data_IF_756698474238
#
_entry.id   IF_756698474238
#
_cell.length_a   1.000
_cell.length_b   1.000
_cell.length_c   1.000
_cell.angle_alpha   90.00
_cell.angle_beta   90.00
_cell.angle_gamma   90.00
#
_symmetry.space_group_name_H-M   'P 1'
#
loop_
_entity.id
_entity.type
_entity.pdbx_description
1 polymer ?
#
# COMPACT_ATOMS: atom_id res chain seq x y z
N UNK A 1 20.58 -73.93 11.68
CA UNK A 1 20.96 -74.90 10.54
C UNK A 1 21.29 -75.00 8.95
N UNK A 2 22.20 -75.11 8.05
CA UNK A 2 22.06 -74.94 7.20
C UNK A 2 21.37 -73.93 5.98
N UNK A 3 22.24 -73.42 5.41
CA UNK A 3 22.27 -72.96 3.59
C UNK A 3 22.36 -73.89 2.73
N UNK A 4 20.90 -73.80 1.60
CA UNK A 4 21.64 -72.83 0.61
C UNK A 4 20.31 -73.37 -0.90
N UNK A 5 20.31 -73.03 -1.77
CA UNK A 5 20.57 -72.01 -2.94
C UNK A 5 19.64 -71.40 -3.76
N UNK A 6 20.30 -70.09 -4.51
CA UNK A 6 19.18 -69.66 -5.71
C UNK A 6 19.46 -70.07 -6.77
N UNK A 7 18.65 -70.18 -7.97
CA UNK A 7 18.78 -70.63 -9.36
C UNK A 7 18.11 -69.62 -10.01
N UNK A 8 18.51 -69.15 -11.31
CA UNK A 8 17.82 -67.94 -12.07
C UNK A 8 17.51 -68.57 -13.49
N UNK A 9 16.93 -67.65 -14.42
CA UNK A 9 16.76 -67.81 -15.74
C UNK A 9 15.96 -68.33 -16.29
N UNK A 10 15.14 -67.88 -17.51
CA UNK A 10 14.96 -66.91 -17.86
C UNK A 10 13.71 -66.45 -19.10
N UNK A 11 13.18 -65.31 -19.84
CA UNK A 11 12.46 -65.28 -20.81
C UNK A 11 10.95 -65.27 -20.80
N UNK A 12 10.39 -64.43 -21.23
CA UNK A 12 9.89 -64.13 -22.61
C UNK A 12 9.24 -62.50 -22.51
N UNK A 13 9.08 -61.95 -24.34
CA UNK A 13 8.74 -60.89 -24.56
C UNK A 13 7.07 -60.85 -24.77
N UNK A 14 6.26 -59.44 -24.90
CA UNK A 14 5.67 -59.14 -25.36
C UNK A 14 4.14 -59.05 -24.46
N UNK A 15 3.18 -57.94 -24.65
CA UNK A 15 2.33 -57.46 -25.42
C UNK A 15 1.51 -56.18 -25.24
N UNK A 16 1.44 -55.33 -26.13
CA UNK A 16 0.61 -54.19 -25.77
C UNK A 16 -0.62 -54.51 -26.18
N UNK A 17 -1.76 -53.43 -25.28
CA UNK A 17 -3.06 -53.19 -25.67
C UNK A 17 -3.70 -52.07 -24.81
N UNK A 18 -3.99 -50.85 -25.43
CA UNK A 18 -5.39 -49.99 -25.14
C UNK A 18 -5.84 -50.66 -24.28
N UNK A 19 -6.45 -48.73 -23.07
CA UNK A 19 -7.89 -49.10 -22.64
C UNK A 19 -7.96 -47.31 -23.17
N UNK A 20 -8.65 -46.79 -23.83
CA UNK A 20 -9.90 -45.86 -23.61
C UNK A 20 -9.58 -44.62 -23.49
N UNK A 21 -9.61 -43.27 -24.25
CA UNK A 21 -10.09 -42.26 -23.99
C UNK A 21 -11.61 -42.48 -23.81
N UNK A 22 -12.31 -41.59 -22.47
CA UNK A 22 -13.02 -39.95 -22.86
C UNK A 22 -13.41 -39.77 -21.78
N UNK A 23 -13.20 -38.13 -21.44
CA UNK A 23 -13.79 -37.77 -20.57
C UNK A 23 -13.94 -35.73 -21.42
N UNK A 24 -15.34 -35.78 -21.74
CA UNK A 24 -15.53 -34.15 -22.52
C UNK A 24 -16.45 -33.48 -21.37
N UNK A 25 -15.28 -32.62 -21.59
CA UNK A 25 -15.52 -31.37 -20.38
C UNK A 25 -15.54 -29.66 -21.60
N UNK A 26 -16.05 -29.28 -21.85
CA UNK A 26 -16.19 -28.22 -22.39
C UNK A 26 -16.81 -27.17 -21.84
N UNK A 27 -15.69 -26.44 -21.55
CA UNK A 27 -15.61 -24.84 -20.28
C UNK A 27 -15.83 -23.56 -21.26
N UNK A 28 -16.63 -22.30 -20.93
CA UNK A 28 -16.43 -21.56 -22.24
C UNK A 28 -14.98 -20.54 -22.23
N UNK A 29 -14.70 -20.26 -23.32
CA UNK A 29 -13.05 -19.77 -23.96
C UNK A 29 -13.94 -18.32 -24.57
N UNK A 30 -14.76 -17.28 -23.59
CA UNK A 30 -15.38 -15.98 -23.74
C UNK A 30 -13.55 -15.22 -24.05
N UNK A 31 -13.67 -15.08 -25.74
CA UNK A 31 -12.62 -14.29 -25.90
C UNK A 31 -12.37 -12.93 -25.55
N UNK A 32 -11.74 -12.29 -24.90
CA UNK A 32 -10.95 -11.34 -24.14
C UNK A 32 -9.95 -10.63 -24.53
N UNK A 33 -9.54 -9.84 -25.63
CA UNK A 33 -8.29 -9.62 -26.79
C UNK A 33 -7.38 -9.47 -25.61
N UNK A 34 -6.21 -10.12 -25.77
CA UNK A 34 -4.82 -10.33 -25.13
C UNK A 34 -4.22 -8.53 -25.35
N UNK A 35 -4.12 -8.06 -24.71
CA UNK A 35 -3.45 -6.52 -25.21
C UNK A 35 -1.84 -7.18 -24.66
N UNK A 36 -0.65 -7.16 -25.61
CA UNK A 36 0.23 -7.82 -25.35
C UNK A 36 1.18 -6.84 -23.66
N UNK A 37 1.27 -7.46 -22.67
CA UNK A 37 1.81 -6.84 -22.21
C UNK A 37 3.43 -6.59 -21.81
N UNK A 38 4.28 -5.73 -22.00
CA UNK A 38 5.99 -6.25 -22.21
C UNK A 38 6.42 -6.83 -20.85
N UNK A 39 7.30 -8.29 -20.79
CA UNK A 39 7.28 -9.00 -19.55
C UNK A 39 7.92 -9.02 -18.13
N UNK A 40 7.97 -8.09 -18.04
CA UNK A 40 8.25 -7.25 -16.58
C UNK A 40 7.39 -6.43 -16.04
N UNK A 41 5.90 -6.37 -16.35
CA UNK A 41 5.05 -4.96 -15.15
C UNK A 41 3.98 -5.75 -14.79
N UNK A 42 4.46 -6.52 -13.29
CA UNK A 42 3.03 -6.71 -12.18
C UNK A 42 2.14 -6.06 -12.03
N UNK A 43 0.99 -6.89 -12.75
CA UNK A 43 -0.57 -6.29 -12.86
C UNK A 43 -1.10 -5.43 -11.68
N UNK A 44 -1.47 -3.95 -12.29
CA UNK A 44 -2.21 -3.09 -11.17
C UNK A 44 -3.12 -3.84 -10.53
N UNK A 45 -3.60 -3.44 -8.76
CA UNK A 45 -4.75 -4.08 -8.55
C UNK A 45 -5.52 -2.74 -8.12
N UNK A 46 -6.90 -3.65 -7.88
CA UNK A 46 -7.73 -2.11 -7.37
C UNK A 46 -7.91 -1.59 -6.39
N UNK A 47 -7.24 -2.38 -5.85
CA UNK A 47 -7.48 -2.47 -4.04
C UNK A 47 -5.84 -1.97 -3.27
N UNK A 48 -5.88 -0.96 -2.41
CA UNK A 48 -4.58 -0.74 -1.29
C UNK A 48 -4.50 -2.21 -0.53
N UNK A 49 -3.16 -2.74 -0.94
CA UNK A 49 -2.85 -3.75 0.12
C UNK A 49 -1.58 -3.17 1.18
N UNK A 50 -1.22 -3.81 2.50
CA UNK A 50 -0.01 -3.52 3.27
C UNK A 50 1.14 -2.34 2.86
N UNK A 51 1.21 -2.59 1.53
CA UNK A 51 2.92 -2.02 1.17
C UNK A 51 2.45 -1.05 0.88
N UNK A 52 1.45 -0.76 -0.12
CA UNK A 52 0.69 0.67 -0.42
C UNK A 52 0.87 1.42 0.35
N UNK A 53 0.20 0.97 1.57
CA UNK A 53 0.18 2.07 2.67
C UNK A 53 1.37 2.19 3.18
N UNK A 54 2.55 1.40 3.27
CA UNK A 54 4.08 2.03 3.86
C UNK A 54 4.20 2.78 2.85
N UNK A 55 4.41 2.80 1.37
CA UNK A 55 4.55 3.65 0.39
C UNK A 55 4.11 4.85 0.04
N UNK A 56 2.74 4.46 0.59
CA UNK A 56 1.79 6.15 0.94
C UNK A 56 2.04 6.81 1.90
N UNK A 57 2.42 6.40 3.19
CA UNK A 57 3.21 6.63 4.39
C UNK A 57 4.02 7.57 3.99
N UNK A 58 5.36 6.78 3.49
CA UNK A 58 6.83 7.29 3.24
C UNK A 58 6.58 8.62 2.67
N UNK A 59 5.92 7.96 1.48
CA UNK A 59 5.52 9.66 1.26
C UNK A 59 4.64 10.81 1.56
N UNK A 60 3.83 10.77 1.80
CA UNK A 60 3.30 11.98 2.76
C UNK A 60 4.29 12.20 4.06
N UNK A 61 4.87 11.30 4.74
CA UNK A 61 5.82 11.86 5.62
C UNK A 61 7.46 12.99 4.98
N UNK A 62 7.62 12.27 3.58
CA UNK A 62 8.62 13.18 3.01
C UNK A 62 7.78 14.60 2.82
N UNK A 63 6.55 14.41 1.67
CA UNK A 63 5.69 15.85 1.53
C UNK A 63 5.41 16.48 2.54
N UNK A 64 4.70 16.35 3.56
CA UNK A 64 4.18 17.05 4.96
C UNK A 64 3.08 17.86 4.87
N UNK A 65 2.11 17.67 4.09
CA UNK A 65 1.11 18.05 3.37
C UNK A 65 0.36 18.68 4.67
N UNK A 66 0.76 18.71 6.20
CA UNK A 66 0.21 19.69 7.25
C UNK A 66 0.79 20.86 6.94
N UNK A 67 2.00 21.04 6.73
CA UNK A 67 2.83 22.30 6.22
C UNK A 67 2.46 23.34 5.51
N UNK A 68 1.31 22.92 5.05
CA UNK A 68 0.52 23.53 3.74
C UNK A 68 0.17 24.91 4.71
N UNK A 69 0.35 26.18 4.10
CA UNK A 69 -0.41 26.94 4.45
C UNK A 69 -1.87 27.15 4.69
N UNK A 70 -2.55 27.62 5.60
CA UNK A 70 -4.65 27.41 5.73
C UNK A 70 -4.49 28.92 4.99
N UNK A 71 -5.86 28.77 4.24
CA UNK A 71 -6.19 29.71 3.30
C UNK A 71 -5.33 29.63 1.91
N UNK A 72 -4.64 28.99 1.57
CA UNK A 72 -4.42 28.29 0.05
C UNK A 72 -5.59 27.70 -0.86
N UNK A 73 -5.95 28.07 -1.71
CA UNK A 73 -7.28 27.19 -2.46
C UNK A 73 -5.92 25.86 -3.26
N UNK A 74 -6.77 24.82 -2.77
CA UNK A 74 -6.25 23.65 -3.06
C UNK A 74 -4.76 23.19 -2.19
N UNK A 75 -4.37 24.12 -2.25
CA UNK A 75 -2.64 23.56 -1.44
C UNK A 75 -2.38 22.22 -1.42
N UNK A 76 -3.32 21.68 -0.31
CA UNK A 76 -3.30 19.93 0.14
C UNK A 76 -3.37 19.98 -1.09
N UNK A 77 -3.87 19.89 -2.19
CA UNK A 77 -4.43 18.61 -2.99
C UNK A 77 -3.31 18.79 -3.74
N UNK A 78 -3.15 19.45 -4.34
CA UNK A 78 -1.51 19.78 -5.20
C UNK A 78 -0.49 18.81 -4.31
N UNK A 79 -0.13 18.59 -3.11
CA UNK A 79 0.60 17.87 -2.23
C UNK A 79 0.00 16.83 -2.38
N UNK A 80 -0.96 16.24 -2.16
CA UNK A 80 -1.43 14.57 -2.42
C UNK A 80 -1.48 14.30 -4.08
N UNK A 81 -1.08 15.02 -4.72
CA UNK A 81 -1.36 14.79 -6.57
C UNK A 81 0.58 14.76 -6.98
N UNK A 82 1.11 15.85 -5.99
CA UNK A 82 2.86 15.42 -6.36
C UNK A 82 2.93 13.84 -5.24
N UNK A 83 2.42 13.10 -4.17
CA UNK A 83 2.50 12.35 -3.83
C UNK A 83 2.14 11.26 -4.83
N UNK A 84 0.78 11.45 -5.15
CA UNK A 84 0.57 10.35 -6.32
C UNK A 84 1.42 9.39 -7.36
N UNK A 85 2.28 10.95 -7.82
CA UNK A 85 3.88 10.68 -8.88
C UNK A 85 4.79 10.08 -7.96
N UNK A 86 4.91 10.29 -6.95
CA UNK A 86 6.31 9.46 -6.35
C UNK A 86 5.98 8.26 -6.01
N UNK A 87 4.40 7.91 -5.59
CA UNK A 87 3.89 6.56 -5.23
C UNK A 87 4.44 5.58 -6.65
N UNK A 88 3.43 6.16 -7.95
CA UNK A 88 3.18 5.46 -9.28
C UNK A 88 5.01 5.66 -9.57
N UNK A 89 5.84 5.76 -9.36
CA UNK A 89 7.53 5.57 -9.66
C UNK A 89 7.83 4.44 -8.81
N UNK A 90 7.10 4.41 -7.94
CA UNK A 90 7.62 3.48 -6.77
C UNK A 90 7.42 1.89 -7.76
N UNK A 91 8.25 0.87 -7.43
CA UNK A 91 7.73 -0.21 -7.80
C UNK A 91 7.30 -0.92 -7.13
N UNK A 92 7.25 -1.06 -5.99
CA UNK A 92 6.05 -1.68 -4.81
C UNK A 92 4.92 -1.34 -4.99
N UNK A 93 4.50 0.10 -5.25
CA UNK A 93 3.02 0.52 -5.37
C UNK A 93 2.47 -0.20 -6.40
N UNK A 94 1.42 -1.22 -6.08
CA UNK A 94 0.84 -1.83 -7.09
C UNK A 94 -0.61 -1.31 -7.20
N UNK A 95 -1.02 0.07 -7.43
CA UNK A 95 -2.24 0.56 -7.43
C UNK A 95 -1.88 1.69 -8.23
N UNK A 96 -2.42 1.60 -9.22
CA UNK A 96 -3.01 3.83 -9.91
C UNK A 96 -3.77 4.05 -9.23
N UNK A 97 -3.72 5.02 -8.65
CA UNK A 97 -4.77 6.29 -8.16
C UNK A 97 -4.70 7.78 -8.13
N UNK A 98 -5.18 8.73 -8.58
CA UNK A 98 -5.10 10.03 -8.07
C UNK A 98 -5.08 10.51 -6.72
N UNK A 99 -4.33 11.69 -6.42
CA UNK A 99 -4.08 11.93 -5.15
C UNK A 99 -5.23 12.24 -4.39
N UNK A 100 -6.50 12.63 -4.79
CA UNK A 100 -7.71 12.52 -3.71
C UNK A 100 -8.14 11.59 -3.10
N UNK A 101 -7.71 10.49 -3.84
CA UNK A 101 -8.09 8.53 -3.28
C UNK A 101 -6.52 8.24 -2.47
N UNK A 102 -5.62 8.40 -2.59
CA UNK A 102 -4.44 8.33 -1.31
C UNK A 102 -5.03 9.39 -0.69
N UNK A 103 -5.15 10.92 -0.34
CA UNK A 103 -5.73 11.39 0.53
C UNK A 103 -6.95 10.60 1.49
N UNK A 104 -7.87 10.35 0.79
CA UNK A 104 -8.80 9.59 1.33
C UNK A 104 -8.19 8.16 2.03
N UNK A 105 -7.42 7.38 1.51
CA UNK A 105 -6.95 6.58 2.34
C UNK A 105 -5.76 6.78 3.27
N UNK A 106 -5.03 7.77 3.36
CA UNK A 106 -4.14 8.14 4.72
C UNK A 106 -4.90 8.65 5.33
N UNK A 107 -6.39 9.59 5.13
CA UNK A 107 -6.97 9.44 5.94
C UNK A 107 -7.94 8.38 6.97
N UNK A 108 -7.89 7.89 6.41
CA UNK A 108 -8.54 6.65 6.86
C UNK A 108 -7.50 5.44 7.72
N UNK A 109 -6.28 5.38 7.54
CA UNK A 109 -5.41 4.65 8.21
C UNK A 109 -5.15 5.50 9.68
N UNK A 110 -5.15 7.05 9.53
CA UNK A 110 -5.26 7.88 10.16
C UNK A 110 -6.31 7.53 11.34
N UNK A 111 -7.35 7.58 10.91
CA UNK A 111 -8.47 7.54 11.58
C UNK A 111 -8.40 6.06 12.19
N UNK A 112 -7.90 4.83 11.41
CA UNK A 112 -8.36 3.32 12.08
C UNK A 112 -7.31 3.14 12.90
N UNK A 113 -6.04 3.88 13.00
CA UNK A 113 -5.05 4.14 14.10
C UNK A 113 -5.07 4.58 15.53
N UNK A 114 -5.87 5.89 15.24
CA UNK A 114 -6.53 6.32 16.31
C UNK A 114 -7.43 6.04 17.24
N UNK A 115 -7.65 4.49 16.57
CA UNK A 115 -9.24 3.59 17.10
C UNK A 115 -8.53 2.98 17.69
N UNK A 116 -6.95 2.37 17.78
CA UNK A 116 -6.93 0.83 17.74
C UNK A 116 -6.90 -0.40 17.03
N UNK A 117 -7.73 -0.15 16.03
CA UNK A 117 -8.42 -0.42 14.73
C UNK A 117 -7.33 -1.40 13.77
N UNK A 118 -6.13 -0.95 13.91
CA UNK A 118 -4.75 -1.39 13.22
C UNK A 118 -5.21 -2.82 12.75
N UNK A 119 -5.62 -3.82 14.06
CA UNK A 119 -5.30 -4.86 14.23
C UNK A 119 -6.22 -5.43 13.01
N UNK A 120 -7.80 -5.10 12.79
CA UNK A 120 -8.51 -4.73 11.55
C UNK A 120 -8.04 -5.35 10.42
N UNK A 121 -6.81 -4.30 9.94
CA UNK A 121 -6.37 -3.81 9.06
C UNK A 121 -5.19 -5.14 8.73
N UNK A 122 -4.73 -6.15 9.48
CA UNK A 122 -3.82 -7.17 9.58
C UNK A 122 -4.36 -8.25 8.93
N UNK A 123 -5.53 -7.77 8.29
CA UNK A 123 -5.48 -9.32 7.61
C UNK A 123 -5.19 -9.35 5.89
N UNK A 124 -4.40 -8.89 5.39
CA UNK A 124 -3.20 -9.26 4.49
C UNK A 124 -1.76 -8.46 4.68
N UNK A 125 -1.08 -9.26 4.60
CA UNK A 125 0.13 -8.46 4.96
C UNK A 125 1.49 -9.18 5.53
N UNK A 126 2.60 -8.92 5.92
CA UNK A 126 3.33 -9.29 6.80
C UNK A 126 3.77 -8.30 8.34
N UNK A 127 3.80 -9.59 9.70
CA UNK A 127 3.97 -8.73 10.42
C UNK A 127 4.95 -7.43 11.07
N UNK A 128 6.09 -7.24 9.84
CA UNK A 128 6.97 -6.22 9.54
C UNK A 128 6.24 -4.94 9.00
N UNK A 129 5.84 -5.48 7.85
CA UNK A 129 4.82 -4.29 7.19
C UNK A 129 3.79 -3.64 8.19
N UNK A 130 2.98 -4.18 9.28
CA UNK A 130 2.48 -3.51 9.95
C UNK A 130 3.24 -2.59 10.68
N UNK A 131 4.28 -3.14 11.63
CA UNK A 131 5.04 -2.12 12.18
C UNK A 131 5.66 -1.04 11.37
N UNK A 132 6.09 -0.92 10.51
CA UNK A 132 6.58 -0.54 9.79
C UNK A 132 5.50 0.82 9.61
N UNK A 133 4.09 0.31 9.47
CA UNK A 133 2.93 1.09 8.76
C UNK A 133 2.72 2.20 10.22
N UNK A 134 2.89 0.92 10.98
CA UNK A 134 2.11 1.62 12.86
C UNK A 134 3.11 3.21 13.57
N UNK A 135 4.60 2.73 13.05
CA UNK A 135 5.57 3.33 13.21
C UNK A 135 5.69 4.69 12.35
N UNK A 136 5.34 4.16 10.79
CA UNK A 136 5.25 5.36 10.10
C UNK A 136 4.25 6.56 10.41
N UNK A 137 2.70 6.09 10.78
CA UNK A 137 1.74 6.72 11.27
C UNK A 137 2.01 7.46 12.94
N UNK A 138 3.01 6.91 13.94
CA UNK A 138 3.67 7.58 15.06
C UNK A 138 4.25 8.67 14.23
N UNK A 139 5.54 8.66 13.67
CA UNK A 139 6.12 9.81 13.51
C UNK A 139 5.21 11.02 12.35
N UNK A 140 4.08 10.78 11.75
CA UNK A 140 3.69 11.96 11.16
C UNK A 140 2.34 12.51 12.37
N UNK A 141 2.45 11.58 13.06
CA UNK A 141 1.36 12.35 14.29
C UNK A 141 2.37 13.34 15.15
N UNK A 142 3.27 12.74 15.32
CA UNK A 142 4.31 13.59 16.39
C UNK A 142 5.01 14.94 15.40
N UNK A 143 5.40 14.57 14.20
CA UNK A 143 5.42 16.03 13.21
C UNK A 143 4.22 16.61 13.14
N UNK A 144 3.09 16.49 13.04
CA UNK A 144 1.84 17.35 12.79
C UNK A 144 1.69 17.67 13.84
N UNK A 145 1.76 17.29 15.54
CA UNK A 145 1.44 18.15 16.48
C UNK A 145 2.56 18.62 16.67
N UNK A 146 3.79 19.08 16.86
CA UNK A 146 5.04 19.60 16.85
C UNK A 146 4.65 20.56 15.65
N UNK A 147 4.34 21.13 14.78
CA UNK A 147 3.59 21.58 13.51
C UNK A 147 2.62 22.35 13.94
N UNK A 148 1.76 21.94 14.69
CA UNK A 148 0.55 22.71 15.26
C UNK A 148 0.68 23.15 16.29
N UNK A 149 1.14 23.36 17.58
CA UNK A 149 1.86 23.69 18.35
C UNK A 149 2.71 25.05 18.10
N UNK A 150 3.72 24.67 16.75
CA UNK A 150 4.64 25.96 16.44
C UNK A 150 3.53 27.30 15.77
N UNK A 151 2.64 26.46 15.00
CA UNK A 151 2.17 27.77 14.10
C UNK A 151 1.37 28.34 15.30
N UNK A 152 0.24 27.48 16.31
CA UNK A 152 -0.26 28.54 17.89
C UNK A 152 0.55 29.43 17.98
N UNK A 153 1.31 28.94 18.62
CA UNK A 153 2.85 30.52 19.30
C UNK A 153 3.19 31.40 18.13
N UNK A 154 2.97 31.00 16.64
CA UNK A 154 2.97 32.41 16.07
C UNK A 154 2.22 32.73 15.88
N UNK A 155 0.82 32.09 15.55
CA UNK A 155 -0.45 33.47 15.91
C UNK A 155 -0.54 33.79 16.91
N UNK A 156 -0.15 33.58 18.05
CA UNK A 156 -0.55 34.26 19.39
C UNK A 156 0.39 35.18 19.28
N UNK A 157 1.70 35.33 19.16
CA UNK A 157 2.58 36.31 19.08
C UNK A 157 2.14 37.29 17.60
N UNK A 158 1.92 37.13 17.00
CA UNK A 158 0.82 38.04 15.86
C UNK A 158 -0.28 38.85 16.44
N UNK A 159 -0.49 37.96 16.74
CA UNK A 159 -2.21 38.72 17.58
C UNK A 159 -1.83 39.89 18.48
N UNK A 160 -0.93 39.54 19.32
CA UNK A 160 -0.36 40.37 20.51
C UNK A 160 0.42 41.40 20.32
N UNK A 161 1.19 41.28 19.11
CA UNK A 161 1.57 42.64 18.29
C UNK A 161 0.28 43.57 17.54
N UNK A 162 -0.58 42.83 16.88
CA UNK A 162 -1.70 43.49 16.71
C UNK A 162 -2.89 44.49 17.34
N UNK A 163 -2.80 43.31 18.53
CA UNK A 163 -3.59 44.43 19.41
C UNK A 163 -2.50 45.56 20.09
N UNK A 164 -1.32 45.13 20.62
CA UNK A 164 -0.48 46.73 21.08
C UNK A 164 -0.89 47.59 19.39
N UNK A 165 -0.51 47.69 18.52
CA UNK A 165 -0.78 48.19 17.57
C UNK A 165 -1.76 49.04 17.40
N UNK A 166 -3.15 48.47 17.97
CA UNK A 166 -4.71 49.01 17.96
C UNK A 166 -4.38 49.98 19.22
N UNK A 167 -3.96 48.98 20.40
CA UNK A 167 -4.46 49.51 22.04
C UNK A 167 -3.81 51.34 21.56
N UNK A 168 -2.10 51.59 20.61
CA UNK A 168 -1.46 52.68 21.11
C UNK A 168 -2.56 53.73 20.27
N UNK A 169 -3.25 53.52 19.39
CA UNK A 169 -3.89 54.39 18.40
C UNK A 169 -4.98 55.06 18.94
N UNK A 170 -5.56 55.40 19.96
CA UNK A 170 -6.61 56.43 20.91
C UNK A 170 -5.92 56.97 21.46
#
# INVERSE_FOLDING_TARGET
MYRVPATNTEVDSTEQAHVTSDLHLAIDTSTSASVDIPPNQKPLRKKFAAMDDIVLLRAVHAFRPWRVPVGTSNGIMKVFENIAVQCGANPEFGVDKPGAALRTRFRTLMKEFKRDQCRSMRKSGTVEQFEERDRLLLDIIAQTDVWNDKIEVENRVKEAKQRSIQSSGN
#
